data_IF_237275734766
#
_entry.id   IF_237275734766
#
_cell.length_a   1.000
_cell.length_b   1.000
_cell.length_c   1.000
_cell.angle_alpha   90.00
_cell.angle_beta   90.00
_cell.angle_gamma   90.00
#
_symmetry.space_group_name_H-M   'P 1'
#
loop_
_entity.id
_entity.type
_entity.pdbx_description
1 polymer ?
#
# COMPACT_ATOMS: atom_id res chain seq x y z
N UNK A 1 -44.31 38.09 3.69
CA UNK A 1 -45.13 37.24 4.85
C UNK A 1 -44.31 36.78 6.00
N UNK A 2 -44.58 37.70 6.97
CA UNK A 2 -44.10 37.47 8.20
C UNK A 2 -44.72 35.78 9.44
N UNK A 3 -44.19 35.97 10.18
CA UNK A 3 -44.40 34.88 11.46
C UNK A 3 -43.49 33.69 11.16
N UNK A 4 -42.94 32.88 12.55
CA UNK A 4 -43.68 32.80 13.79
C UNK A 4 -42.26 32.53 14.85
N UNK A 5 -42.48 33.19 15.70
CA UNK A 5 -41.17 33.02 16.91
C UNK A 5 -42.32 32.99 18.55
N UNK A 6 -42.87 31.70 19.00
CA UNK A 6 -42.99 31.19 20.08
C UNK A 6 -42.09 31.06 20.83
N UNK A 7 -42.32 31.97 22.27
CA UNK A 7 -42.37 31.48 23.59
C UNK A 7 -42.04 30.01 23.44
N UNK A 8 -41.19 29.79 25.18
CA UNK A 8 -41.83 29.40 26.44
C UNK A 8 -40.22 28.88 27.42
N UNK A 9 -40.76 30.17 28.62
CA UNK A 9 -39.85 29.74 29.84
C UNK A 9 -39.99 28.40 30.84
N UNK A 10 -39.11 28.21 31.41
CA UNK A 10 -39.25 27.59 32.70
C UNK A 10 -37.88 26.70 33.06
N UNK A 11 -37.64 27.96 33.83
CA UNK A 11 -38.10 26.94 35.69
C UNK A 11 -36.89 26.04 36.13
N UNK A 12 -36.47 26.54 37.22
CA UNK A 12 -35.84 26.59 38.29
C UNK A 12 -36.33 24.56 38.55
N UNK A 13 -34.18 23.93 38.85
CA UNK A 13 -34.69 24.24 40.74
C UNK A 13 -33.15 23.65 41.33
N UNK A 14 -32.42 23.54 42.43
CA UNK A 14 -31.59 23.22 43.15
C UNK A 14 -32.22 21.92 43.41
N UNK A 15 -30.98 21.20 43.79
CA UNK A 15 -30.58 20.14 45.19
C UNK A 15 -29.34 19.77 45.00
N UNK A 16 -28.74 20.35 46.22
CA UNK A 16 -28.22 19.21 47.28
C UNK A 16 -27.28 18.15 47.09
N UNK A 17 -25.90 18.45 47.67
CA UNK A 17 -24.92 17.81 48.16
C UNK A 17 -25.30 15.80 48.30
N UNK A 18 -24.21 15.36 48.22
CA UNK A 18 -23.13 15.70 49.38
C UNK A 18 -21.37 15.51 48.73
N UNK A 19 -20.79 16.25 50.00
CA UNK A 19 -19.43 15.89 50.24
C UNK A 19 -18.91 14.49 50.58
N UNK A 20 -18.15 13.81 49.81
CA UNK A 20 -17.46 12.95 50.43
C UNK A 20 -15.44 12.52 50.02
N UNK A 21 -14.79 12.70 50.90
CA UNK A 21 -13.44 12.29 50.68
C UNK A 21 -12.67 11.20 50.72
N UNK A 22 -12.02 11.19 49.80
CA UNK A 22 -11.31 9.77 50.01
C UNK A 22 -10.40 10.25 48.48
N UNK A 23 -8.76 10.39 49.16
CA UNK A 23 -7.71 9.81 49.12
C UNK A 23 -6.86 9.03 48.22
N UNK A 24 -6.50 9.32 47.23
CA UNK A 24 -5.40 8.95 47.13
C UNK A 24 -4.90 9.27 46.05
N UNK A 25 -3.06 10.09 45.98
CA UNK A 25 -2.19 10.20 46.03
C UNK A 25 -1.43 9.55 44.54
N UNK A 26 -0.81 10.06 44.14
CA UNK A 26 -0.08 9.82 42.94
C UNK A 26 1.01 8.76 43.51
N UNK A 27 1.35 7.48 42.94
CA UNK A 27 2.43 7.20 42.82
C UNK A 27 2.91 6.04 41.64
N UNK A 28 3.48 6.33 40.66
CA UNK A 28 3.81 6.05 39.58
C UNK A 28 4.63 4.43 40.07
N UNK A 29 4.19 3.38 39.40
CA UNK A 29 4.88 1.77 39.11
C UNK A 29 4.60 1.63 37.83
N UNK A 30 6.02 1.98 36.78
CA UNK A 30 5.96 1.37 35.62
C UNK A 30 6.92 0.07 35.57
N UNK A 31 5.44 -0.92 35.33
CA UNK A 31 6.12 -1.78 34.83
C UNK A 31 6.89 -1.97 33.46
N UNK A 32 7.69 -1.70 33.32
CA UNK A 32 8.79 -1.59 32.35
C UNK A 32 9.16 -3.40 31.93
N UNK A 33 8.31 -3.82 31.31
CA UNK A 33 8.77 -5.65 30.70
C UNK A 33 9.75 -4.80 29.99
N UNK A 34 11.30 -5.77 30.30
CA UNK A 34 12.30 -5.91 29.75
C UNK A 34 12.40 -6.90 28.64
N UNK A 35 12.06 -6.42 27.59
CA UNK A 35 12.40 -7.55 26.19
C UNK A 35 13.51 -7.54 25.79
N UNK A 36 14.14 -8.89 25.66
CA UNK A 36 15.62 -8.52 24.99
C UNK A 36 15.85 -7.84 24.16
N UNK A 37 17.39 -7.21 24.05
CA UNK A 37 17.34 -7.37 22.18
C UNK A 37 17.95 -8.25 21.10
N UNK A 38 17.19 -8.22 20.58
CA UNK A 38 17.72 -9.42 19.48
C UNK A 38 18.98 -8.72 18.98
N UNK A 39 20.18 -9.26 19.00
CA UNK A 39 21.51 -9.25 18.81
C UNK A 39 21.38 -9.24 16.80
N UNK A 40 21.35 -8.32 15.92
CA UNK A 40 21.59 -8.32 14.86
C UNK A 40 22.80 -8.93 14.58
N UNK A 41 23.40 -9.54 13.83
CA UNK A 41 24.88 -10.22 13.67
C UNK A 41 24.35 -9.35 12.01
N UNK A 42 25.88 -8.11 12.64
CA UNK A 42 26.32 -7.54 11.34
C UNK A 42 27.06 -8.61 10.75
N UNK A 43 27.42 -9.30 9.44
CA UNK A 43 28.29 -9.86 8.82
C UNK A 43 28.24 -9.21 7.04
N UNK A 44 29.68 -7.74 7.11
CA UNK A 44 30.00 -7.56 6.28
C UNK A 44 31.00 -7.97 5.16
N UNK A 45 30.77 -7.18 4.07
CA UNK A 45 31.92 -7.54 3.18
C UNK A 45 32.53 -8.61 1.95
N UNK A 46 32.56 -7.97 0.96
CA UNK A 46 33.46 -8.16 -0.14
C UNK A 46 33.63 -9.13 -0.77
N UNK A 47 33.03 -9.14 -2.46
CA UNK A 47 34.67 -9.22 -3.66
C UNK A 47 33.94 -8.63 -4.86
N UNK A 48 34.57 -7.99 -5.25
CA UNK A 48 34.40 -7.36 -7.02
C UNK A 48 35.18 -7.27 -7.00
N UNK A 49 35.99 -8.65 -8.29
CA UNK A 49 37.32 -8.23 -8.90
C UNK A 49 36.82 -7.26 -10.17
N UNK A 50 37.69 -6.13 -9.96
CA UNK A 50 38.47 -5.89 -11.14
C UNK A 50 39.56 -6.39 -11.83
N UNK A 51 39.28 -6.57 -13.15
CA UNK A 51 40.63 -6.53 -14.07
C UNK A 51 40.53 -6.97 -15.41
N UNK A 52 40.99 -6.90 -16.64
CA UNK A 52 41.68 -5.85 -16.87
C UNK A 52 41.81 -6.00 -18.24
N UNK A 53 42.55 -4.67 -19.13
CA UNK A 53 42.96 -4.64 -20.32
C UNK A 53 43.10 -5.90 -21.04
N UNK A 54 42.69 -6.43 -22.40
CA UNK A 54 44.03 -6.89 -22.99
C UNK A 54 43.80 -7.25 -25.14
N UNK A 55 44.12 -6.09 -25.24
CA UNK A 55 45.03 -5.86 -26.86
C UNK A 55 45.61 -6.81 -27.04
N UNK A 56 45.08 -8.38 -27.78
CA UNK A 56 46.12 -8.44 -28.88
C UNK A 56 45.40 -9.01 -30.46
N UNK A 57 45.66 -8.60 -31.76
CA UNK A 57 45.53 -8.88 -32.97
C UNK A 57 45.97 -9.87 -33.57
N UNK A 58 45.61 -10.57 -34.33
CA UNK A 58 45.70 -10.98 -35.68
C UNK A 58 45.07 -11.38 -36.85
N UNK A 59 45.65 -10.74 -37.80
CA UNK A 59 44.82 -10.57 -39.10
C UNK A 59 44.73 -11.87 -39.40
N UNK A 60 44.23 -12.36 -40.86
CA UNK A 60 44.12 -13.28 -41.78
C UNK A 60 42.99 -12.98 -42.76
N UNK A 61 43.21 -12.04 -44.02
CA UNK A 61 42.60 -12.04 -45.40
C UNK A 61 42.44 -13.58 -45.88
N UNK A 62 40.98 -14.01 -46.75
CA UNK A 62 41.36 -14.21 -48.12
C UNK A 62 39.66 -14.84 -48.54
N UNK A 63 38.95 -14.47 -49.33
CA UNK A 63 38.35 -14.93 -50.72
C UNK A 63 37.69 -15.91 -50.10
N UNK A 64 36.35 -15.93 -50.73
CA UNK A 64 35.46 -15.90 -51.87
C UNK A 64 34.29 -17.34 -51.94
N UNK A 65 33.58 -16.83 -52.39
CA UNK A 65 31.97 -17.97 -52.81
C UNK A 65 31.30 -18.28 -51.95
N UNK A 66 30.27 -18.16 -51.48
CA UNK A 66 29.12 -18.56 -52.31
C UNK A 66 27.63 -18.48 -51.69
N UNK A 67 26.75 -18.18 -53.05
CA UNK A 67 25.60 -17.97 -53.07
C UNK A 67 24.79 -18.19 -52.08
N UNK A 68 24.12 -18.03 -51.17
CA UNK A 68 22.58 -18.56 -50.98
C UNK A 68 21.70 -17.37 -50.04
N UNK A 69 20.31 -17.59 -50.89
CA UNK A 69 19.19 -16.55 -50.33
C UNK A 69 18.60 -16.66 -49.10
N UNK A 70 18.54 -16.22 -48.12
CA UNK A 70 17.37 -16.00 -47.29
C UNK A 70 17.10 -14.33 -46.86
N UNK A 71 16.61 -13.45 -47.89
CA UNK A 71 15.33 -12.62 -47.83
C UNK A 71 14.45 -13.06 -46.48
N UNK A 72 14.81 -12.40 -45.00
CA UNK A 72 14.28 -12.46 -44.07
C UNK A 72 14.45 -11.12 -43.50
N UNK A 73 13.44 -10.47 -43.40
CA UNK A 73 13.21 -9.13 -42.85
C UNK A 73 13.72 -9.03 -41.09
N UNK A 74 14.54 -8.29 -41.01
CA UNK A 74 14.78 -7.91 -39.94
C UNK A 74 13.53 -6.97 -39.52
N UNK A 75 13.11 -7.30 -38.64
CA UNK A 75 11.90 -6.56 -37.67
C UNK A 75 12.76 -6.41 -36.27
N UNK A 76 13.58 -5.42 -36.56
CA UNK A 76 14.26 -5.30 -34.84
C UNK A 76 13.32 -4.52 -34.14
N UNK A 77 12.61 -5.23 -33.33
CA UNK A 77 11.80 -5.02 -31.97
C UNK A 77 13.13 -5.22 -31.04
N UNK A 78 13.75 -4.18 -30.54
CA UNK A 78 14.65 -4.02 -29.37
C UNK A 78 14.14 -4.70 -28.25
N UNK A 79 14.57 -5.68 -27.86
CA UNK A 79 14.13 -6.15 -26.63
C UNK A 79 14.25 -4.94 -25.50
N UNK A 80 13.42 -4.30 -24.68
CA UNK A 80 13.51 -4.47 -23.59
C UNK A 80 12.03 -4.09 -23.10
N UNK A 81 11.37 -4.84 -21.58
CA UNK A 81 10.05 -4.61 -21.31
C UNK A 81 9.65 -6.39 -21.42
N UNK A 82 10.03 -7.09 -21.29
CA UNK A 82 9.16 -8.72 -21.01
C UNK A 82 8.11 -7.79 -19.18
N UNK A 83 7.23 -7.63 -19.35
CA UNK A 83 6.54 -7.29 -18.36
C UNK A 83 5.72 -9.01 -19.01
N UNK A 84 5.79 -10.11 -17.87
CA UNK A 84 5.43 -11.15 -18.35
C UNK A 84 3.58 -10.64 -17.96
N UNK A 85 2.83 -10.44 -19.05
CA UNK A 85 1.55 -11.01 -18.37
C UNK A 85 0.86 -12.03 -18.61
N UNK A 86 1.21 -12.51 -17.57
CA UNK A 86 0.65 -14.09 -16.66
C UNK A 86 -1.13 -13.37 -17.18
N UNK A 87 -1.42 -14.34 -18.55
CA UNK A 87 -2.76 -13.95 -18.85
C UNK A 87 -3.71 -14.69 -16.96
N UNK A 88 -4.29 -13.47 -16.38
CA UNK A 88 -5.23 -13.95 -15.56
C UNK A 88 -6.28 -15.05 -15.64
N UNK A 89 -6.02 -15.97 -14.94
CA UNK A 89 -6.69 -17.23 -15.11
C UNK A 89 -7.99 -16.10 -14.33
N UNK A 90 -9.27 -16.50 -14.55
CA UNK A 90 -10.45 -16.62 -14.07
C UNK A 90 -10.72 -16.56 -12.57
N UNK A 91 -9.65 -16.40 -11.69
CA UNK A 91 -10.00 -16.28 -10.31
C UNK A 91 -10.82 -15.17 -9.66
N UNK A 92 -10.81 -15.25 -8.46
CA UNK A 92 -11.98 -14.24 -7.81
C UNK A 92 -11.20 -12.81 -7.75
N UNK A 93 -11.95 -11.65 -7.31
CA UNK A 93 -10.95 -10.38 -7.29
C UNK A 93 -10.14 -10.32 -6.28
N UNK A 94 -10.48 -11.22 -5.03
CA UNK A 94 -9.67 -11.46 -3.75
C UNK A 94 -8.30 -12.15 -4.56
N UNK A 95 -8.61 -13.02 -5.02
CA UNK A 95 -7.11 -14.04 -5.42
C UNK A 95 -5.69 -13.25 -6.25
N UNK A 96 -6.68 -12.13 -6.96
CA UNK A 96 -5.88 -11.34 -7.55
C UNK A 96 -5.37 -10.08 -6.39
N UNK A 97 -6.19 -9.56 -5.74
CA UNK A 97 -5.63 -8.89 -4.61
C UNK A 97 -4.60 -9.23 -3.62
N UNK A 98 -4.49 -10.69 -3.76
CA UNK A 98 -3.89 -11.33 -2.65
C UNK A 98 -2.58 -11.37 -3.55
N UNK A 99 -2.58 -12.01 -4.60
CA UNK A 99 -1.44 -12.31 -5.38
C UNK A 99 -0.58 -10.54 -5.70
N UNK A 100 -1.30 -9.32 -5.84
CA UNK A 100 -0.81 -8.38 -5.89
C UNK A 100 -0.46 -7.43 -4.39
N UNK A 101 -0.97 -8.10 -3.42
CA UNK A 101 0.26 -7.67 -2.21
C UNK A 101 1.56 -8.24 -1.80
N UNK A 102 2.28 -7.36 -1.24
CA UNK A 102 3.48 -7.09 -0.63
C UNK A 102 4.01 -8.24 0.20
N UNK A 103 5.10 -8.90 0.17
CA UNK A 103 5.35 -9.52 1.56
C UNK A 103 5.17 -8.55 2.71
N UNK A 104 5.57 -6.93 2.38
CA UNK A 104 5.58 -6.54 3.78
C UNK A 104 3.72 -6.05 3.98
N UNK A 105 2.63 -6.65 3.34
CA UNK A 105 1.38 -6.27 3.55
C UNK A 105 0.85 -5.08 2.56
N UNK A 106 1.53 -4.46 2.42
CA UNK A 106 1.04 -3.25 0.95
C UNK A 106 0.65 -3.47 0.10
N UNK A 107 0.36 -2.53 -0.72
CA UNK A 107 -0.37 -2.79 -2.18
C UNK A 107 0.55 -1.26 -2.55
N UNK A 108 1.53 -1.70 -4.08
CA UNK A 108 2.18 -0.58 -4.90
C UNK A 108 0.92 0.59 -5.77
N UNK A 109 1.29 1.13 -6.25
CA UNK A 109 0.68 1.97 -6.93
C UNK A 109 0.78 1.62 -8.61
N UNK A 110 0.36 0.34 -9.32
CA UNK A 110 0.00 -0.17 -10.11
C UNK A 110 -1.42 0.02 -11.40
N UNK A 111 -1.30 -0.24 -12.50
CA UNK A 111 -2.47 0.04 -12.87
C UNK A 111 -3.04 -1.25 -12.81
N UNK A 112 -2.64 -2.73 -12.48
CA UNK A 112 -3.10 -4.04 -12.23
C UNK A 112 -4.22 -3.73 -11.09
N UNK A 113 -3.57 -3.26 -9.90
CA UNK A 113 -4.36 -2.51 -9.26
C UNK A 113 -5.97 -2.07 -9.28
N UNK A 114 -5.28 -0.78 -10.02
CA UNK A 114 -6.89 0.20 -10.17
C UNK A 114 -7.79 -1.00 -11.11
N UNK A 115 -7.22 -1.52 -11.93
CA UNK A 115 -8.55 -2.68 -12.94
C UNK A 115 -9.09 -3.40 -11.74
N UNK A 116 -8.17 -3.99 -10.66
CA UNK A 116 -8.62 -5.50 -9.84
C UNK A 116 -9.93 -4.37 -9.13
N UNK A 117 -9.84 -3.34 -8.21
CA UNK A 117 -10.65 -2.17 -7.84
C UNK A 117 -11.69 -1.37 -8.64
N UNK A 118 -11.08 -1.63 -10.05
CA UNK A 118 -12.48 -0.54 -11.10
C UNK A 118 -12.53 0.63 -11.00
N UNK A 119 -11.28 1.46 -10.53
CA UNK A 119 -11.08 2.89 -10.44
C UNK A 119 -10.10 3.55 -11.20
N UNK A 120 -10.47 4.61 -11.42
CA UNK A 120 -10.06 5.58 -12.53
C UNK A 120 -8.44 6.17 -11.58
N UNK A 121 -7.16 6.10 -12.43
CA UNK A 121 -6.15 6.06 -11.67
C UNK A 121 -6.56 7.79 -11.33
N UNK A 122 -7.37 8.54 -12.15
CA UNK A 122 -7.16 9.72 -11.62
C UNK A 122 -7.92 10.68 -10.57
N UNK A 123 -8.76 9.93 -9.73
CA UNK A 123 -9.24 9.98 -8.91
C UNK A 123 -8.37 9.87 -7.91
N UNK A 124 -8.08 8.55 -8.02
CA UNK A 124 -6.63 7.81 -6.41
C UNK A 124 -5.38 8.82 -6.81
N UNK A 125 -5.26 9.91 -7.63
CA UNK A 125 -4.57 10.70 -7.98
C UNK A 125 -4.26 11.89 -7.22
N UNK A 126 -5.95 12.21 -7.89
CA UNK A 126 -6.40 13.49 -6.90
C UNK A 126 -6.35 14.01 -5.32
N UNK A 127 -6.40 12.30 -4.66
CA UNK A 127 -6.62 12.11 -3.28
C UNK A 127 -5.13 12.34 -3.00
N UNK A 128 -4.46 11.69 -3.70
CA UNK A 128 -2.59 12.00 -3.28
C UNK A 128 -2.43 13.42 -3.06
N UNK A 129 -2.73 14.12 -4.20
CA UNK A 129 -2.39 15.54 -4.79
C UNK A 129 -3.03 16.37 -3.14
N UNK A 130 -3.94 16.43 -3.06
CA UNK A 130 -5.11 16.90 -1.94
C UNK A 130 -4.35 17.00 -0.67
N UNK A 131 -3.92 15.75 -0.24
CA UNK A 131 -3.97 15.04 1.19
C UNK A 131 -2.18 15.21 1.70
N UNK A 132 -1.42 15.11 0.36
CA UNK A 132 0.12 14.79 0.58
C UNK A 132 -0.10 13.55 0.75
N UNK A 133 -0.19 12.77 1.12
CA UNK A 133 0.43 11.03 1.30
C UNK A 133 0.99 10.43 0.16
N UNK A 134 1.77 9.59 0.88
CA UNK A 134 2.42 8.90 -0.19
C UNK A 134 1.68 7.35 -1.38
N UNK A 135 1.98 7.54 -2.20
CA UNK A 135 1.10 6.98 -3.34
C UNK A 135 0.48 5.12 -2.46
N UNK A 136 1.69 4.96 -1.99
CA UNK A 136 1.67 3.76 -1.72
C UNK A 136 0.53 3.10 -0.52
N UNK A 137 0.65 4.29 0.33
CA UNK A 137 -0.66 4.70 1.49
C UNK A 137 -2.06 4.74 1.04
N UNK A 138 -2.36 5.81 0.19
CA UNK A 138 -3.42 5.49 -0.83
C UNK A 138 -3.80 4.47 -1.29
N UNK A 139 -2.95 3.86 -2.13
CA UNK A 139 -3.25 2.56 -2.91
C UNK A 139 -3.28 1.26 -2.02
N UNK A 140 -2.83 1.27 -0.64
CA UNK A 140 -3.14 0.53 0.42
C UNK A 140 -4.61 0.53 0.88
N UNK A 141 -4.65 1.92 1.14
CA UNK A 141 -6.20 2.50 1.97
C UNK A 141 -7.25 1.73 1.11
N UNK A 142 -7.06 1.98 -0.67
CA UNK A 142 -8.08 1.69 -1.46
C UNK A 142 -8.57 0.29 -1.45
N UNK A 143 -6.98 -0.94 -1.49
CA UNK A 143 -7.63 -2.17 -1.66
C UNK A 143 -8.25 -2.42 -0.45
N UNK A 144 -7.85 -2.05 1.16
CA UNK A 144 -8.87 -2.25 2.40
C UNK A 144 -10.33 -2.14 1.91
N UNK A 145 -10.29 -0.35 1.71
CA UNK A 145 -11.54 0.00 1.39
C UNK A 145 -12.16 -0.86 0.69
N UNK A 146 -11.68 -1.46 -0.82
CA UNK A 146 -12.42 -2.10 -1.77
C UNK A 146 -13.29 -3.66 -1.25
N UNK A 147 -12.34 -4.27 -0.34
CA UNK A 147 -12.73 -5.33 0.42
C UNK A 147 -13.65 -5.32 1.22
N UNK A 148 -13.75 -4.21 2.04
CA UNK A 148 -14.69 -3.90 3.36
C UNK A 148 -15.85 -3.78 2.51
N UNK A 149 -15.88 -2.95 1.20
CA UNK A 149 -16.84 -2.75 0.62
C UNK A 149 -17.87 -3.88 -0.54
N UNK A 150 -17.09 -4.25 -1.16
CA UNK A 150 -17.40 -5.24 -2.23
C UNK A 150 -17.35 -6.65 -2.21
N UNK A 151 -16.29 -6.89 -1.02
CA UNK A 151 -16.34 -8.76 -1.34
C UNK A 151 -16.70 -8.99 1.02
N UNK A 152 -17.95 -8.15 0.86
CA UNK A 152 -18.24 -8.40 2.64
C UNK A 152 -18.92 -10.11 2.44
N UNK A 153 -19.26 -11.32 1.49
CA UNK A 153 -19.20 -12.58 1.57
C UNK A 153 -17.79 -13.01 2.22
N UNK A 154 -17.30 -12.92 1.41
CA UNK A 154 -15.88 -13.57 1.66
C UNK A 154 -14.77 -12.89 2.86
N UNK A 155 -15.33 -12.16 4.02
CA UNK A 155 -14.63 -11.37 4.89
C UNK A 155 -14.02 -12.50 6.07
N UNK A 156 -13.99 -13.65 6.16
CA UNK A 156 -12.84 -14.54 6.72
C UNK A 156 -11.81 -14.47 6.11
N UNK A 157 -11.73 -14.79 5.09
CA UNK A 157 -10.97 -14.61 3.91
C UNK A 157 -9.74 -13.35 3.76
N UNK A 158 -10.46 -12.11 3.31
CA UNK A 158 -9.31 -11.30 3.58
C UNK A 158 -9.65 -10.08 4.70
N UNK A 159 -9.54 -10.16 5.91
CA UNK A 159 -9.88 -10.06 6.82
C UNK A 159 -8.55 -9.74 7.71
N UNK A 160 -7.74 -11.10 7.17
CA UNK A 160 -6.50 -11.17 7.58
C UNK A 160 -5.25 -10.54 6.82
N UNK A 161 -6.02 -10.77 5.39
CA UNK A 161 -5.19 -9.81 4.52
C UNK A 161 -5.26 -8.25 4.29
N UNK A 162 -6.26 -7.83 5.17
CA UNK A 162 -6.46 -6.48 5.67
C UNK A 162 -5.70 -5.79 6.97
N UNK A 163 -6.29 -6.81 7.48
CA UNK A 163 -5.14 -6.61 9.19
C UNK A 163 -3.67 -6.55 8.58
N UNK A 164 -2.93 -7.33 8.02
CA UNK A 164 -1.44 -7.30 7.61
C UNK A 164 -1.28 -5.63 7.18
N UNK A 165 -2.28 -5.19 6.20
CA UNK A 165 -2.13 -3.79 5.38
C UNK A 165 -2.78 -2.95 6.72
N UNK A 166 -3.19 -2.91 7.60
CA UNK A 166 -3.11 -2.06 8.55
C UNK A 166 -2.19 -1.90 9.71
N UNK A 167 -1.97 -3.14 9.83
CA UNK A 167 -0.07 -3.18 10.97
C UNK A 167 0.85 -2.35 10.14
N UNK A 168 0.72 -2.29 8.29
CA UNK A 168 1.96 -1.40 7.61
C UNK A 168 1.39 0.17 8.05
N UNK A 169 0.05 0.38 7.44
CA UNK A 169 -0.22 1.81 7.41
C UNK A 169 -0.23 2.26 9.36
N UNK A 170 -0.60 1.67 10.16
CA UNK A 170 -0.03 2.18 11.58
C UNK A 170 1.54 2.61 11.49
N UNK A 171 1.93 1.59 11.04
CA UNK A 171 3.51 2.10 11.32
C UNK A 171 4.04 2.88 10.32
N UNK A 172 3.63 3.45 9.12
CA UNK A 172 3.78 4.34 8.40
C UNK A 172 3.27 5.89 8.79
N UNK A 173 1.98 6.24 8.91
CA UNK A 173 1.32 7.11 9.52
C UNK A 173 1.14 7.62 10.54
N UNK A 174 1.27 6.71 11.58
CA UNK A 174 0.29 6.58 12.65
C UNK A 174 -1.48 6.21 12.74
N UNK A 175 -2.07 5.66 14.19
CA UNK A 175 -3.33 5.55 13.91
C UNK A 175 -3.92 6.94 13.71
N UNK A 176 -3.49 8.14 13.92
CA UNK A 176 -4.35 9.13 13.77
C UNK A 176 -4.63 9.50 12.52
N UNK A 177 -3.54 9.34 11.67
CA UNK A 177 -3.83 9.45 10.47
C UNK A 177 -4.44 8.50 9.54
N UNK A 178 -4.51 7.25 9.56
CA UNK A 178 -5.31 6.29 9.29
C UNK A 178 -6.97 6.26 9.04
N UNK A 179 -7.31 6.78 9.70
CA UNK A 179 -8.81 7.05 9.48
C UNK A 179 -9.14 7.87 8.79
N UNK A 180 -7.96 9.18 8.21
CA UNK A 180 -8.85 10.16 7.75
C UNK A 180 -7.75 9.43 5.95
N UNK A 181 -7.25 8.62 6.07
CA UNK A 181 -6.80 7.94 4.84
C UNK A 181 -8.00 7.15 4.35
N UNK A 182 -8.44 6.33 4.83
CA UNK A 182 -9.70 5.19 4.96
C UNK A 182 -10.87 5.89 4.67
N UNK A 183 -11.42 6.91 5.09
CA UNK A 183 -12.54 8.23 4.97
C UNK A 183 -12.53 8.34 3.55
N UNK A 184 -11.21 8.74 3.28
CA UNK A 184 -10.94 9.42 1.71
C UNK A 184 -10.82 7.97 0.86
N UNK A 185 -10.74 6.92 0.78
CA UNK A 185 -10.54 5.63 0.24
C UNK A 185 -12.16 4.63 0.59
N UNK A 186 -12.55 5.26 1.16
CA UNK A 186 -13.66 4.58 1.33
C UNK A 186 -14.90 5.72 0.03
N UNK A 187 -14.66 6.99 0.18
CA UNK A 187 -15.70 7.65 -0.22
C UNK A 187 -15.50 7.79 -2.05
N UNK A 188 -14.01 6.84 -2.57
CA UNK A 188 -13.61 6.84 -3.78
C UNK A 188 -14.32 5.97 -4.64
N UNK A 189 -14.79 4.89 -3.43
CA UNK A 189 -15.15 3.46 -4.28
C UNK A 189 -16.51 2.91 -4.38
N UNK A 190 -17.03 4.30 -3.49
CA UNK A 190 -18.86 4.11 -3.77
C UNK A 190 -19.08 4.13 -4.60
#
# INVERSE_FOLDING_TARGET
RQKISELSLTRESRGALPSNSTEDTSASRTMFTAFSPVHYVEQAQMNVPARTDGLRARCRSRASASTHVYRHREKSISAESMVATKSRSSGSKLEDLIELQTFQGFWEWNQMLFECIRLIAVDAEKAVKDNGWDKRIVATALAIAFMKKRLCKEKEAWELIADKANGWLEEKIGQNEIAAVMLVAEKLIN
#
